data_IF_679952471603
#
_entry.id   IF_679952471603
#
_cell.length_a   1.000
_cell.length_b   1.000
_cell.length_c   1.000
_cell.angle_alpha   90.00
_cell.angle_beta   90.00
_cell.angle_gamma   90.00
#
_symmetry.space_group_name_H-M   'P 1'
#
loop_
_entity.id
_entity.type
_entity.pdbx_description
1 polymer ?
#
# COMPACT_ATOMS: atom_id res chain seq x y z
N UNK A 1 -18.67 -11.07 2.69
CA UNK A 1 -18.13 -10.24 2.20
C UNK A 1 -18.16 -9.58 3.69
N UNK A 2 -16.75 -9.35 3.76
CA UNK A 2 -17.08 -8.72 4.94
C UNK A 2 -17.43 -7.22 5.14
N UNK A 3 -17.61 -6.26 6.39
CA UNK A 3 -17.75 -4.95 6.01
C UNK A 3 -16.91 -4.24 5.83
N UNK A 4 -17.04 -3.07 5.00
CA UNK A 4 -16.11 -1.81 4.32
C UNK A 4 -15.41 -1.76 5.38
N UNK A 5 -16.00 -1.63 6.86
CA UNK A 5 -14.80 -0.77 7.53
C UNK A 5 -14.00 -1.51 8.10
N UNK A 6 -14.32 -3.07 8.33
CA UNK A 6 -13.29 -4.08 8.63
C UNK A 6 -12.13 -4.24 7.58
N UNK A 7 -12.72 -4.02 6.07
CA UNK A 7 -11.72 -3.76 5.05
C UNK A 7 -10.53 -2.89 5.29
N UNK A 8 -11.17 -1.41 5.14
CA UNK A 8 -10.08 -0.18 5.67
C UNK A 8 -9.65 -0.53 7.01
N UNK A 9 -9.74 -0.69 7.84
CA UNK A 9 -8.78 -1.11 9.38
C UNK A 9 -7.87 -2.32 9.36
N UNK A 10 -8.69 -3.27 8.52
CA UNK A 10 -7.49 -4.74 8.56
C UNK A 10 -6.23 -4.08 7.57
N UNK A 11 -6.89 -3.28 6.32
CA UNK A 11 -6.19 -2.79 5.24
C UNK A 11 -5.07 -2.08 5.68
N UNK A 12 -5.09 -1.17 6.30
CA UNK A 12 -4.75 0.63 7.09
C UNK A 12 -3.40 -0.39 7.99
N UNK A 13 -4.05 -1.32 8.45
CA UNK A 13 -3.29 -1.71 9.60
C UNK A 13 -2.06 -3.01 9.29
N UNK A 14 -2.54 -4.07 8.35
CA UNK A 14 -1.59 -4.88 7.30
C UNK A 14 -0.79 -3.72 6.74
N UNK A 15 -1.10 -2.36 6.05
CA UNK A 15 0.05 -2.05 5.03
C UNK A 15 0.82 -1.08 5.47
N UNK A 16 0.61 -0.35 7.40
CA UNK A 16 1.37 0.31 8.05
C UNK A 16 1.98 -0.88 8.76
N UNK A 17 1.72 -1.83 8.95
CA UNK A 17 2.79 -3.33 9.16
C UNK A 17 3.86 -4.16 8.20
N UNK A 18 3.17 -3.67 7.07
CA UNK A 18 4.15 -4.59 6.07
C UNK A 18 5.37 -3.35 5.84
N UNK A 19 4.80 -1.90 5.46
CA UNK A 19 5.52 -1.10 5.28
C UNK A 19 6.89 -0.60 6.37
N UNK A 20 6.53 -0.92 7.65
CA UNK A 20 7.14 -1.14 8.79
C UNK A 20 8.27 -1.77 8.71
N UNK A 21 7.64 -2.96 8.57
CA UNK A 21 9.19 -4.44 8.16
C UNK A 21 9.70 -4.12 6.90
N UNK A 22 9.48 -3.45 6.09
CA UNK A 22 10.10 -3.07 4.68
C UNK A 22 10.95 -1.87 4.93
N UNK A 23 11.08 -1.32 5.78
CA UNK A 23 11.64 -0.25 5.92
C UNK A 23 12.48 -0.13 7.58
N UNK A 24 12.67 -1.24 7.89
CA UNK A 24 13.18 -2.21 9.46
C UNK A 24 14.57 -1.64 9.46
N UNK A 25 15.24 -1.52 8.30
CA UNK A 25 17.07 -0.93 8.45
C UNK A 25 16.98 0.27 8.32
N UNK A 26 15.62 1.09 8.32
CA UNK A 26 15.98 2.62 7.52
C UNK A 26 15.79 3.25 9.08
N UNK A 27 16.35 4.61 8.90
CA UNK A 27 16.24 5.39 10.19
C UNK A 27 15.01 5.59 10.49
N UNK A 28 14.52 5.39 11.95
CA UNK A 28 13.12 5.56 12.85
C UNK A 28 11.99 6.62 11.80
N UNK A 29 12.77 7.81 11.45
CA UNK A 29 11.90 8.83 11.15
C UNK A 29 11.12 8.43 9.28
N UNK A 30 12.23 7.69 8.86
CA UNK A 30 11.87 7.07 7.53
C UNK A 30 10.98 6.26 7.66
N UNK A 31 11.25 5.14 8.63
CA UNK A 31 10.52 3.94 8.80
C UNK A 31 8.75 4.28 9.16
N UNK A 32 8.80 5.69 9.75
CA UNK A 32 7.79 6.02 10.46
C UNK A 32 6.55 6.60 9.02
N UNK A 33 6.96 7.47 8.32
CA UNK A 33 6.88 8.04 7.04
C UNK A 33 6.50 7.15 5.79
N UNK A 34 7.44 5.79 5.68
CA UNK A 34 7.11 4.80 4.92
C UNK A 34 5.72 4.39 5.95
N UNK A 35 5.46 4.03 7.39
CA UNK A 35 4.24 3.00 8.06
C UNK A 35 3.51 3.97 7.51
N UNK A 36 3.45 5.01 7.48
CA UNK A 36 2.04 6.12 7.51
C UNK A 36 1.69 6.02 6.03
N UNK A 37 2.49 6.28 5.40
CA UNK A 37 2.33 6.35 3.60
C UNK A 37 1.34 4.79 4.00
N UNK A 38 2.07 3.88 4.22
CA UNK A 38 1.48 2.04 4.03
C UNK A 38 0.54 2.21 4.54
N UNK A 39 0.14 2.31 5.81
CA UNK A 39 -1.46 2.87 6.56
C UNK A 39 -2.33 2.91 5.25
N UNK A 40 -2.15 4.59 4.99
CA UNK A 40 -2.53 5.31 3.34
C UNK A 40 -2.55 4.02 3.06
N UNK A 41 -2.32 3.74 1.91
CA UNK A 41 -2.17 2.65 1.21
C UNK A 41 -2.70 1.44 1.01
N UNK A 42 -2.76 1.19 1.93
CA UNK A 42 -3.30 -0.25 2.74
C UNK A 42 -5.30 0.05 2.75
N UNK A 43 -5.37 1.53 3.44
CA UNK A 43 -6.80 1.42 3.32
C UNK A 43 -7.29 1.81 1.36
N UNK A 44 -6.38 1.92 1.00
CA UNK A 44 -6.93 2.49 -0.28
C UNK A 44 -7.17 1.29 -1.18
N UNK A 45 -5.95 0.43 -1.06
CA UNK A 45 -5.92 -0.93 -1.36
C UNK A 45 -6.99 -1.75 -1.06
N UNK A 46 -6.91 -2.18 -0.03
CA UNK A 46 -8.70 -2.99 0.34
C UNK A 46 -9.51 -2.22 0.22
N UNK A 47 -9.73 -1.08 -0.24
CA UNK A 47 -11.58 -0.45 -1.00
C UNK A 47 -11.23 -1.09 -2.57
N UNK A 48 -9.84 -1.10 -3.00
CA UNK A 48 -10.24 -0.84 -4.64
C UNK A 48 -10.93 -2.45 -5.08
N UNK A 49 -10.77 -3.45 -4.65
CA UNK A 49 -12.15 -4.41 -5.38
C UNK A 49 -13.61 -4.28 -4.99
N UNK A 50 -14.12 -3.82 -4.05
CA UNK A 50 -15.28 -2.96 -4.07
C UNK A 50 -15.75 -1.82 -5.07
N UNK A 51 -14.36 -0.89 -5.19
CA UNK A 51 -14.36 0.10 -6.05
C UNK A 51 -14.62 -0.48 -7.65
N UNK A 52 -14.28 -1.23 -7.87
CA UNK A 52 -13.83 -1.80 -9.50
C UNK A 52 -15.05 -2.73 -9.35
N UNK A 53 -15.69 -3.22 -8.42
CA UNK A 53 -16.99 -3.96 -8.68
C UNK A 53 -17.87 -3.98 -7.44
N UNK A 54 -18.61 -2.74 -7.52
CA UNK A 54 -19.81 -2.44 -6.21
C UNK A 54 -20.38 -3.52 -5.88
N UNK A 55 -20.69 -3.63 -4.36
CA UNK A 55 -21.64 -5.14 -4.32
C UNK A 55 -23.07 -4.59 -4.32
N UNK A 56 -23.97 -5.08 -5.60
CA UNK A 56 -25.41 -4.82 -5.95
C UNK A 56 -26.16 -5.63 -5.00
N UNK A 57 -25.80 -6.84 -4.64
CA UNK A 57 -26.23 -8.00 -3.45
C UNK A 57 -25.12 -8.82 -3.25
N UNK A 58 -25.37 -9.14 -2.11
CA UNK A 58 -24.40 -10.28 -1.45
C UNK A 58 -23.95 -11.91 -2.47
N UNK A 59 -24.52 -11.73 -3.74
CA UNK A 59 -23.80 -12.82 -4.31
C UNK A 59 -22.76 -12.04 -5.61
N UNK A 60 -22.96 -10.90 -5.84
CA UNK A 60 -22.17 -10.39 -7.47
C UNK A 60 -20.98 -10.50 -6.57
N UNK A 61 -20.35 -11.39 -7.39
CA UNK A 61 -18.88 -12.37 -6.86
C UNK A 61 -18.07 -12.60 -8.39
N UNK A 62 -17.86 -11.09 -8.89
CA UNK A 62 -17.40 -11.56 -10.32
C UNK A 62 -15.71 -11.41 -10.27
N UNK A 63 -15.33 -11.21 -11.49
CA UNK A 63 -13.60 -11.04 -12.06
C UNK A 63 -12.99 -10.38 -10.27
N UNK A 64 -13.10 -9.28 -9.80
CA UNK A 64 -12.46 -8.62 -8.94
C UNK A 64 -12.16 -9.31 -7.26
N UNK A 65 -12.98 -10.58 -7.40
CA UNK A 65 -13.44 -10.94 -5.90
C UNK A 65 -13.22 -12.38 -6.49
N UNK A 66 -12.48 -12.73 -7.08
CA UNK A 66 -12.12 -14.23 -8.18
C UNK A 66 -10.62 -14.81 -7.36
N UNK A 67 -9.90 -15.78 -7.38
CA UNK A 67 -9.28 -16.75 -7.45
C UNK A 67 -7.93 -16.16 -8.25
N UNK A 68 -8.59 -15.86 -9.82
CA UNK A 68 -7.14 -15.63 -10.68
C UNK A 68 -6.87 -14.20 -10.50
N UNK A 69 -7.74 -13.04 -10.11
CA UNK A 69 -7.37 -12.08 -9.65
C UNK A 69 -6.44 -11.65 -8.84
N UNK A 70 -7.02 -12.69 -7.12
CA UNK A 70 -6.03 -12.63 -6.31
C UNK A 70 -4.61 -13.16 -6.33
N UNK A 71 -4.83 -14.29 -7.16
CA UNK A 71 -2.74 -14.97 -7.51
C UNK A 71 -2.68 -14.22 -8.75
N UNK A 72 -3.45 -13.64 -9.99
CA UNK A 72 -2.68 -13.04 -10.36
C UNK A 72 -2.10 -11.35 -10.24
N UNK A 73 -3.07 -11.08 -9.34
CA UNK A 73 -2.91 -9.39 -8.96
C UNK A 73 -1.84 -9.19 -7.94
N UNK A 74 -1.30 -10.50 -6.86
CA UNK A 74 -0.36 -10.84 -5.85
C UNK A 74 0.84 -10.66 -6.95
N UNK A 75 1.11 -11.42 -7.76
CA UNK A 75 2.14 -11.77 -8.66
C UNK A 75 2.51 -10.65 -9.14
N UNK A 76 1.83 -9.54 -9.67
CA UNK A 76 1.93 -8.65 -10.33
C UNK A 76 2.43 -7.52 -9.22
N UNK A 77 1.85 -7.57 -8.14
CA UNK A 77 2.11 -6.34 -7.15
C UNK A 77 3.86 -6.83 -6.93
N UNK A 78 3.91 -8.53 -6.47
CA UNK A 78 5.22 -8.90 -6.27
C UNK A 78 6.58 -8.62 -6.86
N UNK A 79 5.90 -8.22 -8.32
CA UNK A 79 7.12 -8.00 -9.53
C UNK A 79 7.34 -6.60 -9.18
N UNK A 80 6.18 -5.29 -9.25
CA UNK A 80 6.12 -3.74 -9.34
C UNK A 80 6.45 -3.00 -8.02
N UNK A 81 6.03 -3.81 -6.71
CA UNK A 81 6.39 -2.99 -5.65
C UNK A 81 8.11 -2.85 -5.01
N UNK A 82 8.88 -4.09 -5.36
CA UNK A 82 10.42 -3.34 -5.17
C UNK A 82 11.02 -2.49 -5.49
N UNK A 83 10.68 -2.31 -6.77
CA UNK A 83 11.25 -1.29 -7.62
C UNK A 83 10.16 0.04 -7.63
N UNK A 84 9.21 0.10 -7.31
CA UNK A 84 8.60 0.95 -6.80
C UNK A 84 9.20 1.45 -5.62
N UNK A 85 9.33 0.90 -4.39
CA UNK A 85 9.75 1.49 -3.26
C UNK A 85 11.74 1.94 -3.52
N UNK A 86 11.75 0.87 -4.38
CA UNK A 86 13.72 1.42 -4.59
C UNK A 86 13.66 2.54 -5.28
N UNK A 87 12.36 2.95 -6.46
CA UNK A 87 12.78 4.18 -7.30
C UNK A 87 12.19 5.42 -6.00
N UNK A 88 11.49 5.56 -5.47
CA UNK A 88 10.70 6.26 -4.25
C UNK A 88 11.46 6.88 -2.90
N UNK A 89 13.03 5.50 -2.64
CA UNK A 89 13.63 5.31 -2.18
C UNK A 89 14.83 6.25 -1.96
N UNK A 90 15.31 5.93 -3.51
CA UNK A 90 16.14 7.01 -4.03
C UNK A 90 15.81 7.85 -4.42
N UNK A 91 14.52 8.72 -5.17
CA UNK A 91 14.49 10.25 -4.63
C UNK A 91 14.47 10.72 -3.53
N UNK A 92 14.09 9.85 -2.35
CA UNK A 92 13.60 10.73 -0.93
C UNK A 92 15.49 10.78 -0.63
N UNK A 93 15.92 9.81 -1.01
CA UNK A 93 17.44 10.37 -0.68
C UNK A 93 18.63 11.29 -1.31
N UNK A 94 17.88 10.67 -2.28
CA UNK A 94 18.33 12.22 -3.45
C UNK A 94 18.15 13.82 -2.81
N UNK A 95 16.67 14.05 -3.01
CA UNK A 95 16.66 15.37 -1.47
C UNK A 95 17.03 15.52 -0.35
N UNK A 96 17.31 14.65 0.32
CA UNK A 96 17.79 14.34 1.16
C UNK A 96 19.33 14.88 1.48
N UNK A 97 19.81 14.99 0.24
CA UNK A 97 21.51 15.18 0.32
C UNK A 97 21.26 16.35 -0.49
N UNK A 98 20.50 16.62 -1.49
CA UNK A 98 19.59 18.24 -1.75
C UNK A 98 19.88 19.63 -0.29
N UNK A 99 19.25 18.79 0.31
CA UNK A 99 18.64 19.63 1.27
C UNK A 99 19.87 19.68 2.12
N UNK A 100 20.96 18.67 2.51
CA UNK A 100 22.61 18.78 3.39
C UNK A 100 22.98 19.98 2.54
N UNK A 101 22.92 20.05 1.06
CA UNK A 101 24.24 21.00 0.92
C UNK A 101 23.35 22.03 0.30
N UNK A 102 22.00 23.12 -0.15
CA UNK A 102 21.63 23.64 0.10
C UNK A 102 22.02 25.45 1.33
N UNK A 103 22.24 26.21 0.36
CA UNK A 103 22.30 27.26 1.41
C UNK A 103 21.48 27.75 2.17
N UNK A 104 20.14 28.02 1.40
CA UNK A 104 19.17 28.90 1.86
C UNK A 104 18.22 27.86 2.44
N UNK A 105 17.72 28.49 3.71
CA UNK A 105 16.56 27.55 4.48
C UNK A 105 15.56 27.14 3.71
N UNK A 106 14.82 28.08 2.74
CA UNK A 106 13.83 27.52 1.88
C UNK A 106 13.59 26.41 1.01
N UNK A 107 14.69 26.36 0.17
CA UNK A 107 15.15 25.17 -0.74
C UNK A 107 15.47 23.56 0.30
N UNK A 108 16.03 24.16 1.43
CA UNK A 108 16.31 23.04 2.25
C UNK A 108 15.45 22.12 2.97
N UNK A 109 14.07 23.39 3.28
CA UNK A 109 12.69 23.44 3.82
C UNK A 109 11.73 22.37 2.77
N UNK A 110 11.87 22.47 1.36
CA UNK A 110 11.39 21.97 0.49
C UNK A 110 11.80 20.41 0.05
N UNK A 111 13.07 20.73 0.08
CA UNK A 111 13.86 19.43 -0.35
C UNK A 111 13.48 18.18 1.28
N UNK A 112 12.98 18.88 2.01
CA UNK A 112 12.96 17.69 2.62
C UNK A 112 11.36 17.69 3.38
N UNK A 113 10.72 18.67 2.59
CA UNK A 113 9.19 17.81 2.24
C UNK A 113 9.28 16.78 1.08
N UNK A 114 9.93 17.55 0.17
CA UNK A 114 10.07 16.54 -1.32
C UNK A 114 10.49 14.54 -0.57
N UNK A 115 11.79 15.20 0.17
CA UNK A 115 12.29 13.57 0.71
C UNK A 115 10.89 12.75 1.47
N UNK A 116 10.41 13.37 2.46
CA UNK A 116 8.95 12.86 3.21
C UNK A 116 8.27 12.58 2.43
N UNK A 117 7.71 13.20 1.58
CA UNK A 117 6.31 12.45 0.41
C UNK A 117 7.43 11.05 -0.12
N UNK A 118 7.97 11.52 -0.71
CA UNK A 118 8.94 10.08 -1.43
C UNK A 118 8.97 8.83 -0.29
N UNK A 119 9.05 8.92 1.10
CA UNK A 119 9.53 8.16 1.96
C UNK A 119 7.88 7.74 2.05
N UNK A 120 6.95 8.66 2.36
CA UNK A 120 5.36 7.86 1.95
C UNK A 120 4.93 7.13 1.10
N UNK A 121 5.48 7.61 -0.30
CA UNK A 121 4.83 6.75 -1.64
C UNK A 121 5.62 5.40 -1.61
N UNK A 122 6.94 5.33 -0.93
CA UNK A 122 7.67 4.44 -0.85
C UNK A 122 6.54 3.22 -0.17
N UNK A 123 6.10 3.38 1.46
CA UNK A 123 5.44 3.14 1.88
C UNK A 123 3.92 2.63 1.57
N UNK A 124 3.15 4.06 0.87
CA UNK A 124 2.25 3.66 0.15
C UNK A 124 1.99 2.35 -0.63
N UNK A 125 2.82 2.43 -2.20
CA UNK A 125 2.98 1.13 -2.62
C UNK A 125 3.15 0.09 -2.03
N UNK A 126 3.70 -0.13 -1.32
CA UNK A 126 3.46 -1.54 -0.26
C UNK A 126 2.07 -1.91 0.33
N UNK A 127 1.81 -0.75 0.67
CA UNK A 127 0.55 -0.76 1.25
C UNK A 127 -0.66 -0.59 0.77
N UNK A 128 -1.05 -0.63 -0.41
CA UNK A 128 -1.39 -0.89 -1.23
C UNK A 128 -1.72 -2.47 -1.64
N UNK A 129 -0.48 -2.89 -2.07
CA UNK A 129 -0.76 -4.37 -2.41
C UNK A 129 -0.94 -5.13 -1.08
N UNK A 130 -0.64 -4.68 0.18
CA UNK A 130 -1.06 -5.37 1.49
C UNK A 130 -2.31 -4.88 1.90
N UNK A 131 -3.14 -4.26 1.66
CA UNK A 131 -4.48 -3.93 1.91
C UNK A 131 -5.05 -4.85 0.48
N UNK A 132 -4.73 -4.80 -0.43
CA UNK A 132 -5.55 -5.74 -1.47
C UNK A 132 -5.73 -6.64 -1.16
N UNK A 133 -4.54 -7.64 -0.90
CA UNK A 133 -4.04 -9.19 -0.33
C UNK A 133 -5.11 -9.26 0.62
N UNK A 134 -5.16 -8.69 2.34
CA UNK A 134 -6.13 -8.23 2.96
C UNK A 134 -7.43 -8.44 2.77
N UNK A 135 -8.19 -7.82 1.45
CA UNK A 135 -9.61 -7.75 1.69
C UNK A 135 -9.42 -8.79 0.47
N UNK A 136 -8.50 -9.53 -0.04
CA UNK A 136 -9.11 -10.71 -0.65
C UNK A 136 -9.16 -12.09 0.78
N UNK A 137 -8.12 -11.77 1.03
CA UNK A 137 -7.91 -12.78 2.10
C UNK A 137 -8.95 -12.72 3.95
N UNK A 138 -9.66 -11.79 3.85
CA UNK A 138 -10.84 -11.58 4.28
C UNK A 138 -11.92 -12.08 3.66
N UNK A 139 -12.38 -12.06 2.79
CA UNK A 139 -13.17 -12.54 1.29
C UNK A 139 -13.13 -14.16 1.31
N UNK A 140 -11.78 -14.82 1.68
CA UNK A 140 -11.95 -16.30 1.44
C UNK A 140 -12.22 -16.74 2.66
N UNK A 141 -12.07 -16.03 4.02
CA UNK A 141 -12.76 -16.42 5.28
C UNK A 141 -14.02 -16.55 5.25
N UNK A 142 -14.81 -15.33 4.66
CA UNK A 142 -15.93 -15.71 4.48
C UNK A 142 -17.07 -17.01 4.24
N UNK A 143 -18.13 -17.62 4.73
CA UNK A 143 -19.15 -19.01 4.33
C UNK A 143 -18.92 -19.21 2.73
N UNK A 144 -18.35 -17.89 1.86
CA UNK A 144 -19.15 -18.27 0.55
C UNK A 144 -17.65 -18.47 0.17
N UNK A 145 -16.48 -17.71 0.35
CA UNK A 145 -15.31 -18.32 -0.38
C UNK A 145 -15.10 -17.00 -1.72
N UNK A 146 -14.22 -17.13 -2.33
CA UNK A 146 -14.23 -16.40 -3.46
C UNK A 146 -14.15 -17.37 -4.35
N UNK A 147 -14.75 -17.58 -5.82
CA UNK A 147 -14.93 -18.07 -7.11
C UNK A 147 -13.21 -18.57 -7.49
N UNK A 148 -13.83 -19.22 -8.16
CA UNK A 148 -12.00 -20.85 -8.76
C UNK A 148 -11.96 -19.42 -10.18
N UNK A 149 -12.81 -19.21 -10.82
CA UNK A 149 -13.22 -18.53 -12.20
C UNK A 149 -14.18 -17.77 -12.24
N UNK A 150 -13.95 -16.51 -12.28
CA UNK A 150 -15.25 -15.57 -13.04
C UNK A 150 -15.03 -15.91 -14.47
#
# INVERSE_FOLDING_TARGET
MARRRTHLIVGATSGAAVAAYSAREQNPWNALAEAFGGGVGGALGSAAPDMVEPAFHSWHRSFAHSYTAAVGGTIALRRAVPSWQHRCRAEAARHEHLAQICVDAWSRFWHGVAAFLWRMAAGFAVGVAAGYVSHLALDVGTPRGLPLLA
#
